data_IF_353370641400
#
_entry.id   IF_353370641400
#
_cell.length_a   1.000
_cell.length_b   1.000
_cell.length_c   1.000
_cell.angle_alpha   90.00
_cell.angle_beta   90.00
_cell.angle_gamma   90.00
#
_symmetry.space_group_name_H-M   'P 1'
#
loop_
_entity.id
_entity.type
_entity.pdbx_description
1 polymer ?
#
# COMPACT_ATOMS: atom_id res chain seq x y z
N UNK A 1 6.34 20.11 22.65
CA UNK A 1 5.51 19.40 21.49
C UNK A 1 4.42 18.88 22.57
N UNK A 2 2.92 18.98 22.43
CA UNK A 2 1.79 18.11 23.20
C UNK A 2 1.72 16.62 22.91
N UNK A 3 2.23 15.73 23.46
CA UNK A 3 2.34 14.78 23.63
C UNK A 3 0.75 14.22 24.01
N UNK A 4 0.40 15.23 25.02
CA UNK A 4 -1.18 14.92 24.98
C UNK A 4 -2.39 14.42 24.09
N UNK A 5 -1.61 15.48 23.17
CA UNK A 5 -2.98 15.75 22.40
C UNK A 5 -2.92 15.28 21.17
N UNK A 6 -2.17 14.72 21.03
CA UNK A 6 -1.57 13.37 20.14
C UNK A 6 -2.58 11.89 20.67
N UNK A 7 -2.57 11.62 22.17
CA UNK A 7 -2.78 10.69 22.24
C UNK A 7 -4.27 10.71 22.40
N UNK A 8 -4.62 12.02 22.74
CA UNK A 8 -6.67 12.18 22.95
C UNK A 8 -6.65 12.08 21.54
N UNK A 9 -6.41 12.41 20.63
CA UNK A 9 -6.59 12.58 19.12
C UNK A 9 -6.65 10.84 18.69
N UNK A 10 -5.58 9.89 18.90
CA UNK A 10 -5.29 8.68 18.94
C UNK A 10 -7.01 7.74 19.58
N UNK A 11 -7.00 7.98 20.82
CA UNK A 11 -8.54 7.47 21.24
C UNK A 11 -9.16 7.60 20.93
N UNK A 12 -9.96 9.41 20.78
CA UNK A 12 -10.94 9.41 20.52
C UNK A 12 -11.55 9.03 18.99
N UNK A 13 -10.66 9.29 17.80
CA UNK A 13 -10.72 8.48 16.60
C UNK A 13 -10.69 6.93 16.75
N UNK A 14 -9.97 6.28 17.57
CA UNK A 14 -10.04 5.20 17.37
C UNK A 14 -11.55 4.32 18.56
N UNK A 15 -12.02 5.25 19.61
CA UNK A 15 -13.36 4.82 20.00
C UNK A 15 -14.66 5.61 18.79
N UNK A 16 -14.35 6.37 18.31
CA UNK A 16 -15.13 6.86 17.44
C UNK A 16 -15.78 5.71 16.00
N UNK A 17 -14.66 4.47 15.69
CA UNK A 17 -14.71 4.35 14.99
C UNK A 17 -15.35 2.63 15.02
N UNK A 18 -14.85 2.29 16.36
CA UNK A 18 -15.42 1.21 17.58
C UNK A 18 -16.78 1.23 17.78
N UNK A 19 -17.36 2.63 17.86
CA UNK A 19 -19.07 2.79 18.02
C UNK A 19 -19.61 2.65 17.19
N UNK A 20 -18.99 2.49 15.50
CA UNK A 20 -19.72 2.19 14.34
C UNK A 20 -19.54 0.49 14.30
N UNK A 21 -19.34 -0.66 15.10
CA UNK A 21 -19.02 -2.27 15.26
C UNK A 21 -20.46 -2.57 14.73
N UNK A 22 -20.66 -3.18 14.04
CA UNK A 22 -21.53 -4.09 13.80
C UNK A 22 -21.11 -5.44 12.96
N UNK A 23 -22.12 -7.21 13.31
CA UNK A 23 -21.43 -7.91 12.36
C UNK A 23 -21.02 -7.89 10.82
N UNK A 24 -22.41 -6.97 10.25
CA UNK A 24 -21.52 -6.67 8.97
C UNK A 24 -20.37 -5.66 8.89
N UNK A 25 -20.12 -4.75 9.14
CA UNK A 25 -19.29 -3.66 9.13
C UNK A 25 -17.90 -4.71 9.57
N UNK A 26 -18.08 -5.65 10.83
CA UNK A 26 -17.04 -6.40 10.89
C UNK A 26 -16.30 -7.54 10.01
N UNK A 27 -17.03 -8.16 9.25
CA UNK A 27 -17.11 -9.08 8.05
C UNK A 27 -16.53 -7.88 6.62
N UNK A 28 -16.95 -7.00 6.75
CA UNK A 28 -16.53 -6.14 5.55
C UNK A 28 -14.93 -5.22 5.77
N UNK A 29 -14.73 -4.88 7.15
CA UNK A 29 -14.00 -4.72 7.55
C UNK A 29 -12.10 -5.49 7.87
N UNK A 30 -12.37 -6.73 8.29
CA UNK A 30 -11.71 -7.83 8.25
C UNK A 30 -11.74 -8.57 6.49
N UNK A 31 -12.35 -8.27 5.67
CA UNK A 31 -12.48 -8.22 4.33
C UNK A 31 -11.42 -7.40 3.53
N UNK A 32 -11.40 -6.34 3.64
CA UNK A 32 -11.09 -5.25 3.43
C UNK A 32 -9.35 -5.07 4.25
N UNK A 33 -9.05 -5.42 5.37
CA UNK A 33 -7.91 -5.42 5.82
C UNK A 33 -7.33 -6.35 4.77
N UNK A 34 -7.15 -7.96 4.60
CA UNK A 34 -6.70 -8.55 4.31
C UNK A 34 -5.96 -8.24 2.96
N UNK A 35 -6.56 -7.38 2.30
CA UNK A 35 -5.75 -6.68 1.13
C UNK A 35 -4.60 -5.95 1.12
N UNK A 36 -4.22 -5.22 2.59
CA UNK A 36 -3.19 -5.15 3.15
C UNK A 36 -2.50 -5.84 3.68
N UNK A 37 -2.69 -7.35 3.74
CA UNK A 37 -1.99 -8.34 4.58
C UNK A 37 -0.58 -8.64 4.02
N UNK A 38 0.50 -9.16 4.53
CA UNK A 38 1.44 -10.07 4.22
C UNK A 38 1.17 -11.18 3.01
N UNK A 39 0.06 -12.06 3.82
CA UNK A 39 -0.17 -12.98 3.56
C UNK A 39 -0.72 -13.16 2.01
N UNK A 40 -1.52 -11.98 1.78
CA UNK A 40 -2.00 -11.84 0.19
C UNK A 40 -0.72 -11.58 -0.46
N UNK A 41 -0.51 -10.06 -0.09
CA UNK A 41 0.57 -9.13 -0.85
C UNK A 41 1.69 -9.40 -1.30
N UNK A 42 2.18 -10.39 -0.18
CA UNK A 42 4.11 -11.17 -0.87
C UNK A 42 3.76 -12.67 -1.83
N UNK A 43 2.68 -13.51 -1.65
CA UNK A 43 2.64 -14.08 -2.85
C UNK A 43 2.06 -13.54 -4.23
N UNK A 44 1.02 -12.90 -4.10
CA UNK A 44 0.76 -12.11 -5.45
C UNK A 44 2.09 -11.30 -5.66
N UNK A 45 2.67 -10.41 -5.11
CA UNK A 45 3.98 -9.72 -5.62
C UNK A 45 5.12 -11.08 -6.27
N UNK A 46 5.42 -12.16 -5.52
CA UNK A 46 6.04 -12.94 -6.09
C UNK A 46 5.83 -13.37 -7.35
N UNK A 47 3.93 -14.24 -7.66
CA UNK A 47 3.48 -14.20 -8.89
C UNK A 47 4.15 -13.41 -9.74
N UNK A 48 3.73 -11.93 -9.48
CA UNK A 48 3.63 -11.19 -10.68
C UNK A 48 5.35 -10.70 -11.09
N UNK A 49 6.41 -10.88 -9.95
CA UNK A 49 7.69 -11.30 -10.74
C UNK A 49 7.94 -12.07 -11.47
N UNK A 50 7.62 -13.46 -11.17
CA UNK A 50 7.95 -14.88 -11.75
C UNK A 50 7.36 -14.31 -13.60
N UNK A 51 5.72 -13.59 -13.36
CA UNK A 51 5.44 -13.89 -14.81
C UNK A 51 6.21 -12.88 -15.55
N UNK A 52 6.59 -11.57 -14.57
CA UNK A 52 7.22 -10.49 -15.67
C UNK A 52 8.62 -10.99 -16.29
N UNK A 53 9.26 -11.85 -14.86
CA UNK A 53 10.66 -12.27 -15.36
C UNK A 53 10.54 -13.14 -16.23
N UNK A 54 9.32 -14.36 -16.80
CA UNK A 54 8.88 -14.78 -17.68
C UNK A 54 9.05 -14.17 -18.97
N UNK A 55 8.47 -13.00 -19.29
CA UNK A 55 8.13 -12.51 -20.28
C UNK A 55 9.29 -11.52 -20.01
N UNK A 56 10.63 -11.67 -19.93
CA UNK A 56 11.68 -10.43 -19.94
C UNK A 56 11.75 -8.98 -19.95
N UNK A 57 10.49 -8.74 -18.81
CA UNK A 57 10.56 -7.57 -18.06
C UNK A 57 11.26 -7.59 -16.95
N UNK A 58 12.25 -7.79 -16.97
CA UNK A 58 13.33 -7.76 -15.35
C UNK A 58 12.95 -6.22 -14.83
N UNK A 59 13.05 -5.37 -15.35
CA UNK A 59 12.71 -4.09 -14.73
C UNK A 59 11.51 -3.67 -14.15
N UNK A 60 10.23 -4.41 -14.16
CA UNK A 60 9.46 -4.70 -13.63
C UNK A 60 9.55 -5.47 -12.36
N UNK A 61 10.14 -6.93 -12.18
CA UNK A 61 10.56 -7.84 -11.76
C UNK A 61 11.25 -7.05 -10.80
N UNK A 62 12.25 -6.43 -10.48
CA UNK A 62 13.15 -5.93 -10.34
C UNK A 62 12.27 -4.48 -9.28
N UNK A 63 11.64 -3.97 -9.85
CA UNK A 63 10.81 -2.73 -8.87
C UNK A 63 9.77 -3.34 -7.79
N UNK A 64 9.69 -4.58 -8.25
CA UNK A 64 8.44 -5.21 -7.16
C UNK A 64 9.18 -5.78 -6.07
N UNK A 65 10.40 -6.34 -6.27
CA UNK A 65 11.34 -6.78 -5.39
C UNK A 65 12.22 -5.49 -4.67
N UNK A 66 12.37 -4.32 -5.53
CA UNK A 66 12.98 -3.10 -4.43
C UNK A 66 11.69 -2.81 -3.41
N UNK A 67 10.21 -2.58 -3.86
CA UNK A 67 9.35 -1.85 -2.95
C UNK A 67 9.32 -3.10 -1.90
N UNK A 68 9.15 -4.23 -2.16
CA UNK A 68 9.12 -5.73 -0.86
C UNK A 68 10.48 -5.55 0.02
N UNK A 69 11.21 -5.41 -0.74
CA UNK A 69 12.52 -5.19 0.16
C UNK A 69 12.31 -3.53 1.40
N UNK A 70 11.69 -2.98 0.51
CA UNK A 70 11.74 -2.08 1.25
C UNK A 70 10.25 -1.94 2.10
N UNK A 71 9.10 -2.32 2.10
CA UNK A 71 8.40 -2.75 2.75
C UNK A 71 8.93 -3.10 4.18
N UNK A 72 10.10 -4.36 3.91
CA UNK A 72 10.49 -4.95 4.93
C UNK A 72 11.61 -4.16 5.77
N UNK A 73 12.43 -3.20 5.10
CA UNK A 73 13.17 -2.14 5.82
C UNK A 73 12.78 -1.05 6.12
N UNK A 74 11.18 -0.60 6.11
CA UNK A 74 10.21 0.19 6.94
C UNK A 74 9.50 -0.42 7.93
N UNK A 75 9.38 -1.54 8.01
CA UNK A 75 8.15 -2.09 8.63
C UNK A 75 9.07 -2.47 10.08
N UNK A 76 10.03 -3.47 9.86
CA UNK A 76 10.88 -4.01 11.12
C UNK A 76 11.44 -3.29 11.59
N UNK A 77 12.36 -2.47 11.16
CA UNK A 77 13.54 -1.82 12.13
C UNK A 77 12.51 -0.61 12.91
N UNK A 78 11.68 -0.07 12.35
CA UNK A 78 10.81 1.19 13.12
C UNK A 78 9.68 0.63 14.09
N UNK A 79 9.40 -0.87 13.53
CA UNK A 79 8.56 -1.75 14.54
C UNK A 79 9.68 -2.21 15.99
N UNK A 80 11.36 -2.57 15.97
CA UNK A 80 11.76 -2.74 16.95
C UNK A 80 12.26 -0.82 17.49
N UNK A 81 12.60 -0.19 16.67
CA UNK A 81 12.93 1.16 17.22
C UNK A 81 11.66 2.18 18.64
N UNK A 82 10.55 2.69 17.71
CA UNK A 82 9.53 2.45 18.67
C UNK A 82 8.78 1.84 19.35
N UNK A 83 8.90 0.35 19.02
CA UNK A 83 8.09 -0.44 20.41
C UNK A 83 7.14 -0.09 21.16
N UNK A 84 6.15 0.33 20.12
CA UNK A 84 5.06 0.91 20.66
C UNK A 84 3.77 0.09 20.99
N UNK A 85 3.21 0.22 22.09
CA UNK A 85 1.97 -0.65 22.73
C UNK A 85 1.35 -0.50 21.85
N UNK A 86 0.25 -1.36 21.69
CA UNK A 86 -1.08 -1.27 20.87
C UNK A 86 -2.36 -0.66 21.40
N UNK A 87 -3.16 -0.61 20.67
CA UNK A 87 -4.68 -0.39 21.36
C UNK A 87 -5.16 -0.83 22.69
N UNK A 88 -5.09 -0.88 23.59
CA UNK A 88 -5.99 -1.43 24.89
C UNK A 88 -6.93 -1.03 25.42
N UNK A 89 -7.12 0.17 25.34
CA UNK A 89 -8.53 0.67 25.84
C UNK A 89 -10.10 0.00 24.71
N UNK A 90 -9.82 -1.00 23.96
CA UNK A 90 -10.97 -0.85 22.99
C UNK A 90 -10.46 -2.59 22.84
N UNK A 91 -11.52 -3.72 22.50
CA UNK A 91 -11.13 -4.82 22.28
C UNK A 91 -10.43 -5.04 20.92
N UNK A 92 -9.56 -5.60 21.03
CA UNK A 92 -8.48 -5.98 18.90
C UNK A 92 -9.82 -7.42 18.62
N UNK A 93 -10.37 -6.80 17.55
CA UNK A 93 -11.20 -7.80 16.62
C UNK A 93 -10.07 -8.70 15.63
N UNK A 94 -8.91 -8.35 15.52
CA UNK A 94 -7.73 -8.94 15.17
C UNK A 94 -6.79 -8.78 15.79
N UNK A 95 -5.77 -10.24 15.59
CA UNK A 95 -4.68 -10.59 17.04
C UNK A 95 -3.21 -10.20 15.63
N UNK A 96 -2.39 -9.55 16.92
CA UNK A 96 -1.06 -8.88 16.22
C UNK A 96 -0.18 -9.19 17.27
N UNK A 97 1.14 -10.05 17.05
CA UNK A 97 2.28 -10.18 17.56
C UNK A 97 3.11 -9.07 17.85
N UNK A 98 2.99 -8.23 16.75
CA UNK A 98 4.19 -7.17 16.75
C UNK A 98 3.80 -5.91 17.19
N UNK A 99 4.91 -4.77 17.33
CA UNK A 99 4.52 -3.72 17.65
C UNK A 99 3.40 -3.01 17.00
N UNK A 100 3.13 -2.10 17.64
CA UNK A 100 1.91 -1.70 16.67
C UNK A 100 2.22 -0.08 15.48
N UNK A 101 3.39 0.60 15.76
CA UNK A 101 4.21 1.26 14.77
C UNK A 101 5.52 0.66 14.35
N UNK A 102 5.19 1.12 12.82
CA UNK A 102 4.33 1.35 11.63
C UNK A 102 3.42 0.71 11.97
N UNK A 103 1.95 1.24 10.94
CA UNK A 103 0.75 -0.13 10.53
C UNK A 103 1.21 -0.43 9.48
N UNK A 104 1.65 -1.81 9.58
CA UNK A 104 2.51 -3.01 8.13
C UNK A 104 1.63 -3.13 7.26
N UNK A 105 0.13 -3.00 7.33
CA UNK A 105 -0.54 -3.48 6.70
C UNK A 105 -0.66 -2.25 5.37
N UNK A 106 -0.79 -0.62 6.61
CA UNK A 106 -1.20 0.40 5.42
C UNK A 106 -0.07 0.50 5.17
N UNK A 107 1.34 0.20 5.39
CA UNK A 107 2.99 0.59 4.43
C UNK A 107 3.03 -0.59 3.47
N UNK A 108 2.62 -1.63 3.08
CA UNK A 108 2.37 -2.64 2.35
C UNK A 108 1.43 -2.42 1.30
N UNK A 109 -0.09 -1.92 1.42
CA UNK A 109 -1.15 -1.75 0.36
C UNK A 109 -0.36 -0.40 -0.44
N UNK A 110 -0.07 0.64 0.46
CA UNK A 110 0.64 1.54 -0.38
C UNK A 110 1.75 1.67 -0.88
N UNK A 111 2.85 0.64 -1.11
CA UNK A 111 3.88 0.29 -1.46
C UNK A 111 3.33 -0.61 -2.45
N UNK A 112 3.01 -1.91 -2.61
CA UNK A 112 2.42 -2.85 -3.26
C UNK A 112 1.96 -2.65 -4.42
N UNK A 113 0.24 -2.05 -3.60
CA UNK A 113 -0.99 -1.70 -4.62
C UNK A 113 -0.26 -0.83 -5.76
N UNK A 114 -0.17 0.16 -5.42
CA UNK A 114 0.34 1.30 -6.88
C UNK A 114 1.73 1.04 -7.84
N UNK A 115 2.10 -0.15 -7.22
CA UNK A 115 3.28 -0.50 -8.12
C UNK A 115 2.63 -1.83 -9.25
N UNK A 116 2.01 -2.50 -8.56
CA UNK A 116 0.72 -3.58 -9.28
C UNK A 116 -0.09 -2.63 -10.27
N UNK A 117 -0.68 -1.81 -10.23
CA UNK A 117 -1.20 -1.20 -10.92
C UNK A 117 -0.21 -0.42 -11.97
N UNK A 118 0.50 0.51 -11.85
CA UNK A 118 1.63 0.90 -12.74
C UNK A 118 2.34 -0.26 -13.99
N UNK A 119 2.45 -1.52 -13.04
CA UNK A 119 2.99 -2.38 -13.99
C UNK A 119 1.94 -3.19 -14.83
N UNK A 120 0.67 -3.01 -14.72
CA UNK A 120 -0.75 -3.87 -15.37
C UNK A 120 -1.65 -3.03 -16.11
N UNK A 121 -1.33 -1.79 -15.13
CA UNK A 121 -2.46 -0.78 -16.08
C UNK A 121 -2.14 -0.20 -17.73
N UNK A 122 -2.94 -0.30 -18.63
CA UNK A 122 -2.85 0.72 -19.59
C UNK A 122 -3.32 1.95 -19.45
N UNK A 123 -2.45 2.36 -20.28
CA UNK A 123 -2.48 4.48 -20.36
C UNK A 123 -4.19 5.30 -20.19
N UNK A 124 -5.07 4.16 -21.08
CA UNK A 124 -5.96 5.24 -21.06
C UNK A 124 -6.72 5.04 -19.46
N UNK A 125 -6.49 3.85 -18.88
CA UNK A 125 -7.54 3.57 -17.32
C UNK A 125 -6.56 4.48 -16.53
N UNK A 126 -5.50 4.44 -16.24
CA UNK A 126 -4.73 4.51 -15.29
C UNK A 126 -4.61 5.61 -14.41
N UNK A 127 -5.65 6.74 -15.00
CA UNK A 127 -6.47 7.36 -13.94
C UNK A 127 -6.91 6.96 -13.12
N UNK A 128 -8.11 6.35 -13.37
CA UNK A 128 -9.13 5.58 -12.81
C UNK A 128 -8.51 4.81 -11.68
N UNK A 129 -7.60 4.36 -12.76
CA UNK A 129 -7.21 2.92 -11.42
C UNK A 129 -6.21 3.30 -10.32
N UNK A 130 -5.47 4.77 -10.43
CA UNK A 130 -5.06 4.87 -9.40
C UNK A 130 -5.84 5.43 -7.94
N UNK A 131 -6.91 6.34 -8.47
CA UNK A 131 -7.89 6.65 -8.15
C UNK A 131 -8.66 5.31 -6.99
N UNK A 132 -9.04 3.81 -7.22
CA UNK A 132 -9.54 2.77 -7.26
C UNK A 132 -8.31 2.34 -6.28
N UNK A 133 -6.67 2.70 -6.00
CA UNK A 133 -5.98 2.39 -5.35
C UNK A 133 -5.94 2.89 -4.16
N UNK A 134 -6.29 4.13 -4.09
CA UNK A 134 -5.85 5.35 -3.40
C UNK A 134 -7.02 5.42 -2.51
N UNK A 135 -8.10 4.69 -2.60
CA UNK A 135 -9.24 4.52 -1.89
C UNK A 135 -8.96 2.95 -1.44
N UNK A 136 -8.51 1.87 -2.22
CA UNK A 136 -8.35 0.77 -1.42
C UNK A 136 -6.99 1.09 -0.12
N UNK A 137 -5.89 1.43 -0.25
CA UNK A 137 -4.93 1.94 0.80
C UNK A 137 -6.00 2.76 2.01
N UNK A 138 -6.64 3.89 1.71
CA UNK A 138 -7.08 4.83 2.52
C UNK A 138 -8.27 3.29 3.24
N UNK A 139 -9.04 2.71 2.86
CA UNK A 139 -10.43 1.60 2.94
C UNK A 139 -8.81 0.59 4.02
N UNK A 140 -7.99 0.44 3.99
CA UNK A 140 -7.25 -0.62 4.68
C UNK A 140 -6.58 0.25 5.58
N UNK A 141 -6.20 1.06 5.36
CA UNK A 141 -6.04 2.01 6.74
C UNK A 141 -6.78 1.96 7.74
N UNK A 142 -8.17 2.22 7.19
CA UNK A 142 -9.13 2.80 7.91
C UNK A 142 -9.48 1.19 8.76
N UNK A 143 -9.51 0.41 8.10
CA UNK A 143 -9.93 -1.12 8.91
C UNK A 143 -9.01 -1.39 9.66
N UNK A 144 -7.84 -0.90 9.90
CA UNK A 144 -6.69 -1.44 10.73
C UNK A 144 -6.99 -0.52 12.30
N UNK A 145 -7.81 0.81 12.22
CA UNK A 145 -8.28 1.34 13.29
C UNK A 145 -9.38 0.84 14.07
N UNK A 146 -10.54 0.76 12.77
CA UNK A 146 -11.63 -0.09 13.03
C UNK A 146 -11.70 -1.02 13.89
N UNK A 147 -10.52 -2.23 13.27
CA UNK A 147 -10.25 -3.27 14.58
C UNK A 147 -9.72 -3.41 15.16
N UNK A 148 -9.32 -2.05 15.67
CA UNK A 148 -8.73 -2.43 16.98
C UNK A 148 -6.84 -2.49 16.95
N UNK A 149 -6.75 -2.60 16.08
CA UNK A 149 -5.30 -3.27 15.85
C UNK A 149 -4.39 -2.19 15.85
N UNK A 150 -4.16 -0.83 15.58
CA UNK A 150 -3.26 0.38 15.51
C UNK A 150 -3.91 1.77 15.50
N UNK A 151 -2.58 2.52 16.14
CA UNK A 151 -3.20 3.99 16.54
C UNK A 151 -3.57 4.57 15.30
N UNK A 152 -4.58 5.94 15.13
CA UNK A 152 -4.80 6.80 14.03
C UNK A 152 -3.89 7.29 13.57
N UNK A 153 -2.73 7.31 14.28
CA UNK A 153 -1.12 7.86 14.03
C UNK A 153 0.13 6.74 13.44
N UNK A 154 -0.48 5.63 13.66
CA UNK A 154 0.19 4.49 13.10
C UNK A 154 -0.20 4.60 12.05
N UNK A 155 -1.01 4.52 11.17
CA UNK A 155 -1.88 4.40 9.92
C UNK A 155 -1.22 5.59 9.36
N UNK A 156 -1.56 7.09 10.08
CA UNK A 156 -0.96 7.99 9.27
C UNK A 156 0.60 8.35 9.01
N UNK A 157 1.01 7.89 9.95
CA UNK A 157 2.65 7.97 9.85
C UNK A 157 3.06 7.05 8.43
N UNK A 158 2.42 5.71 8.33
CA UNK A 158 2.46 5.50 7.58
C UNK A 158 2.33 5.37 6.16
N UNK A 159 0.99 6.16 5.75
CA UNK A 159 0.56 6.87 4.36
C UNK A 159 1.61 8.09 3.93
N UNK A 160 1.89 8.87 5.16
CA UNK A 160 2.86 10.07 4.65
C UNK A 160 3.94 9.86 4.41
N UNK A 161 4.65 8.64 5.25
CA UNK A 161 5.70 7.63 4.96
C UNK A 161 6.23 7.62 3.47
N UNK A 162 4.85 6.53 2.90
CA UNK A 162 5.28 6.09 2.03
C UNK A 162 4.80 6.66 0.99
N UNK A 163 3.90 8.03 1.05
CA UNK A 163 3.76 9.18 0.20
C UNK A 163 4.94 9.84 -0.07
N UNK A 164 5.78 9.89 1.20
CA UNK A 164 7.04 10.73 0.79
C UNK A 164 8.07 9.75 0.52
N UNK A 165 8.11 8.43 0.10
CA UNK A 165 8.94 7.45 -0.29
C UNK A 165 8.62 7.52 -2.01
N UNK A 166 7.33 7.92 -2.32
CA UNK A 166 6.72 8.20 -3.67
C UNK A 166 7.12 9.18 -3.98
N UNK A 167 7.06 10.57 -3.61
CA UNK A 167 7.44 11.89 -4.21
C UNK A 167 9.20 11.51 -4.29
N UNK A 168 10.04 11.32 -3.73
CA UNK A 168 11.28 11.27 -3.93
C UNK A 168 11.65 10.16 -4.99
N UNK A 169 11.19 8.84 -4.89
CA UNK A 169 11.42 8.08 -5.97
C UNK A 169 10.98 8.73 -7.35
N UNK A 170 10.05 9.62 -7.27
CA UNK A 170 9.59 10.38 -8.39
C UNK A 170 10.55 11.74 -8.81
N UNK A 171 11.15 12.37 -7.78
CA UNK A 171 11.63 13.15 -7.90
C UNK A 171 13.50 12.96 -8.31
N UNK A 172 13.92 11.62 -8.20
CA UNK A 172 15.37 11.38 -8.53
C UNK A 172 14.96 11.22 -9.65
N UNK A 173 15.55 11.65 -10.78
CA UNK A 173 15.92 12.27 -12.24
C UNK A 173 16.35 10.99 -12.93
N UNK A 174 16.69 10.14 -12.19
CA UNK A 174 17.52 8.96 -12.73
C UNK A 174 16.36 7.53 -13.14
N UNK A 175 15.20 7.74 -12.36
CA UNK A 175 14.14 7.27 -12.17
C UNK A 175 12.84 7.53 -13.55
N UNK A 176 13.73 8.56 -14.06
CA UNK A 176 12.97 9.03 -15.83
C UNK A 176 12.11 7.20 -15.57
N UNK A 177 11.25 6.56 -15.75
CA UNK A 177 9.91 5.65 -16.30
C UNK A 177 9.81 6.21 -17.33
N UNK A 178 10.32 5.93 -18.52
CA UNK A 178 9.92 6.30 -19.87
C UNK A 178 9.60 5.10 -20.09
N UNK A 179 7.80 5.06 -20.19
CA UNK A 179 7.10 4.74 -20.48
C UNK A 179 8.03 3.39 -21.92
N UNK A 180 7.96 2.28 -21.70
CA UNK A 180 8.56 1.59 -22.66
C UNK A 180 7.03 2.09 -24.11
N UNK A 181 7.77 2.51 -25.11
CA UNK A 181 6.83 2.61 -26.29
C UNK A 181 6.22 1.59 -26.64
N UNK A 182 4.73 1.30 -26.59
CA UNK A 182 4.45 0.16 -27.06
C UNK A 182 4.82 0.09 -28.33
N UNK A 183 6.09 -0.68 -29.00
CA UNK A 183 6.23 -0.73 -30.48
C UNK A 183 5.25 -1.52 -31.59
N UNK A 184 4.13 -1.68 -30.66
CA UNK A 184 2.75 -2.48 -31.47
C UNK A 184 1.83 -1.32 -31.68
N UNK A 185 2.54 0.23 -31.86
CA UNK A 185 1.56 0.73 -31.90
C UNK A 185 1.96 1.88 -33.17
N UNK A 186 3.21 2.15 -33.20
CA UNK A 186 4.19 2.65 -34.16
C UNK A 186 4.40 1.66 -35.30
N UNK A 187 4.00 0.52 -35.37
CA UNK A 187 4.06 -0.77 -36.71
C UNK A 187 3.15 -1.01 -36.74
N UNK A 188 1.64 -0.74 -36.26
CA UNK A 188 0.11 -0.16 -36.61
C UNK A 188 0.31 0.57 -37.47
N UNK A 189 1.13 2.27 -37.45
CA UNK A 189 0.68 3.62 -37.70
C UNK A 189 2.08 3.43 -38.70
N UNK A 190 2.81 2.58 -39.17
CA UNK A 190 3.89 2.66 -40.30
C UNK A 190 3.03 1.66 -41.68
N UNK A 191 2.77 0.48 -41.29
CA UNK A 191 1.70 -0.26 -42.14
C UNK A 191 0.60 0.68 -42.39
N UNK A 192 -0.08 1.35 -42.20
CA UNK A 192 -1.33 2.46 -42.60
C UNK A 192 -0.28 3.44 -43.66
N UNK A 193 0.57 3.36 -43.60
CA UNK A 193 1.94 4.25 -44.55
C UNK A 193 2.07 3.59 -45.57
N UNK A 194 2.31 2.81 -45.60
CA UNK A 194 2.82 1.83 -46.74
C UNK A 194 1.31 0.85 -47.92
N UNK A 195 0.58 1.35 -47.55
CA UNK A 195 -0.78 0.87 -47.74
C UNK A 195 -1.44 1.96 -48.52
N UNK A 196 -1.44 2.96 -48.54
CA UNK A 196 -1.69 4.33 -49.08
C UNK A 196 -1.12 4.97 -50.06
#
# INVERSE_FOLDING_TARGET
MNWELIRQIDESLLIATVSLRNDFLNALMNGITYFGSAQLLIPLTLLFMFLFFRQGAYEKAKMLLALLLAWAYFNYPLKALFSRVRPDIVEALVMESSPAFPSGHTLGAALILPALLITLADRPYQKKALLMVMVAILAVAVSRVYLGAHWPSDVLASLLGTAAFWFVLQSDYKFHFSWPKSEKVEQFSEQKKTTS
#
